data_IF_119801279874
#
_entry.id   IF_119801279874
#
_cell.length_a   1.000
_cell.length_b   1.000
_cell.length_c   1.000
_cell.angle_alpha   90.00
_cell.angle_beta   90.00
_cell.angle_gamma   90.00
#
_symmetry.space_group_name_H-M   'P 1'
#
loop_
_entity.id
_entity.type
_entity.pdbx_description
1 polymer ?
#
# COMPACT_ATOMS: atom_id res chain seq x y z
N UNK A 1 -22.12 -6.29 20.55
CA UNK A 1 -21.69 -7.48 19.36
C UNK A 1 -21.90 -6.00 18.21
N UNK A 2 -20.53 -6.28 17.43
CA UNK A 2 -20.58 -5.75 16.10
C UNK A 2 -20.66 -6.77 15.16
N UNK A 3 -22.17 -6.42 14.02
CA UNK A 3 -21.90 -7.69 13.42
C UNK A 3 -21.70 -6.81 12.02
N UNK A 4 -21.40 -7.62 10.74
CA UNK A 4 -21.02 -7.20 9.67
C UNK A 4 -21.50 -6.08 9.08
N UNK A 5 -23.30 -5.60 9.45
CA UNK A 5 -23.84 -4.20 8.94
C UNK A 5 -22.94 -3.24 9.17
N UNK A 6 -23.08 -3.26 10.92
CA UNK A 6 -22.43 -2.12 11.65
C UNK A 6 -20.95 -2.20 10.97
N UNK A 7 -20.06 -3.07 10.38
CA UNK A 7 -18.86 -2.53 9.95
C UNK A 7 -18.91 -2.01 8.45
N UNK A 8 -19.78 -2.40 7.54
CA UNK A 8 -20.13 -1.97 6.40
C UNK A 8 -20.75 -0.59 6.20
N UNK A 9 -22.04 0.09 7.61
CA UNK A 9 -22.22 1.01 7.43
C UNK A 9 -21.29 2.27 7.98
N UNK A 10 -20.26 2.05 8.86
CA UNK A 10 -19.58 2.81 9.73
C UNK A 10 -18.01 3.05 7.97
N UNK A 11 -17.90 1.87 7.61
CA UNK A 11 -17.48 2.14 6.09
C UNK A 11 -17.70 2.82 5.21
N UNK A 12 -18.96 2.65 4.84
CA UNK A 12 -19.54 4.09 3.49
C UNK A 12 -19.45 5.09 4.42
N UNK A 13 -19.79 5.40 6.01
CA UNK A 13 -20.28 6.50 6.33
C UNK A 13 -18.78 7.24 6.10
N UNK A 14 -17.59 6.76 6.24
CA UNK A 14 -16.80 7.02 6.29
C UNK A 14 -15.76 7.63 4.35
N UNK A 15 -16.39 6.80 3.99
CA UNK A 15 -16.41 6.90 2.60
C UNK A 15 -17.22 7.93 2.16
N UNK A 16 -18.42 8.33 2.37
CA UNK A 16 -19.28 9.49 2.42
C UNK A 16 -18.50 10.72 2.77
N UNK A 17 -17.62 10.95 4.00
CA UNK A 17 -16.95 11.65 4.68
C UNK A 17 -16.20 12.08 4.16
N UNK A 18 -15.11 10.88 3.25
CA UNK A 18 -14.00 11.76 2.73
C UNK A 18 -14.04 11.59 1.32
N UNK A 19 -15.41 11.76 0.56
CA UNK A 19 -15.38 11.83 -0.74
C UNK A 19 -16.61 13.06 -0.65
N UNK A 20 -16.76 14.59 -0.13
CA UNK A 20 -17.39 15.31 0.16
C UNK A 20 -18.47 15.57 -1.32
N UNK A 21 -17.10 15.36 -2.24
CA UNK A 21 -17.64 15.51 -3.59
C UNK A 21 -18.81 14.82 -4.69
N UNK A 22 -18.78 13.58 -4.30
CA UNK A 22 -19.85 12.63 -4.55
C UNK A 22 -21.04 13.05 -4.41
N UNK A 23 -21.97 13.37 -5.13
CA UNK A 23 -22.92 12.79 -4.93
C UNK A 23 -23.92 11.30 -4.75
N UNK A 24 -23.94 10.80 -3.70
CA UNK A 24 -24.22 9.26 -2.91
C UNK A 24 -26.08 9.13 -3.42
N UNK A 25 -26.67 10.34 -4.03
CA UNK A 25 -28.64 10.19 -3.94
C UNK A 25 -28.38 9.91 -5.42
N UNK A 26 -28.89 9.39 -5.95
CA UNK A 26 -29.42 8.92 -7.54
C UNK A 26 -29.34 9.95 -8.79
N UNK A 27 -29.22 11.40 -8.21
CA UNK A 27 -29.57 12.54 -9.02
C UNK A 27 -28.73 13.28 -9.84
N UNK A 28 -27.53 12.13 -10.02
CA UNK A 28 -26.24 12.85 -10.71
C UNK A 28 -25.30 14.06 -10.50
N UNK A 29 -26.19 15.24 -9.78
CA UNK A 29 -25.44 16.12 -9.20
C UNK A 29 -24.32 16.30 -8.81
N UNK A 30 -22.92 16.75 -8.54
CA UNK A 30 -22.05 16.71 -7.68
C UNK A 30 -22.23 18.10 -6.73
N UNK A 31 -23.13 17.34 -5.73
CA UNK A 31 -23.37 18.25 -4.41
C UNK A 31 -22.58 17.85 -3.78
N UNK A 32 -22.05 18.87 -2.38
CA UNK A 32 -21.64 17.93 -0.88
C UNK A 32 -22.32 17.01 -0.19
N UNK A 33 -21.90 15.99 0.01
CA UNK A 33 -22.79 14.53 0.95
C UNK A 33 -23.05 14.96 1.80
N UNK A 34 -22.71 15.35 2.66
CA UNK A 34 -22.11 16.09 3.77
C UNK A 34 -22.61 17.40 4.43
N UNK A 35 -23.96 17.60 5.05
CA UNK A 35 -24.31 19.56 5.00
C UNK A 35 -23.78 19.80 6.20
N UNK A 36 -22.55 19.28 6.91
CA UNK A 36 -21.81 19.66 8.20
C UNK A 36 -20.09 20.00 7.68
N UNK A 37 -20.14 19.76 5.78
CA UNK A 37 -18.68 20.46 5.58
C UNK A 37 -19.08 20.95 4.50
N UNK A 38 -17.94 22.15 4.60
CA UNK A 38 -18.09 23.11 3.15
C UNK A 38 -16.13 23.27 3.23
N UNK A 39 -16.34 24.07 1.67
CA UNK A 39 -15.03 24.39 1.70
C UNK A 39 -14.64 25.74 1.95
N UNK A 40 -13.33 26.10 2.73
CA UNK A 40 -13.07 27.72 2.77
C UNK A 40 -12.30 28.09 1.98
N UNK A 41 -11.98 29.59 2.29
CA UNK A 41 -10.96 30.24 1.10
C UNK A 41 -10.05 29.85 0.68
N UNK A 42 -9.67 29.03 1.71
CA UNK A 42 -7.98 28.64 1.28
C UNK A 42 -8.26 27.24 0.65
N UNK A 43 -9.38 26.71 -0.03
CA UNK A 43 -10.00 25.49 -0.49
C UNK A 43 -9.97 24.18 0.00
N UNK A 44 -9.75 24.36 1.84
CA UNK A 44 -9.29 23.11 2.35
C UNK A 44 -10.82 22.79 2.69
N UNK A 45 -11.46 21.58 3.02
CA UNK A 45 -12.37 20.76 3.24
C UNK A 45 -12.65 21.05 5.03
N UNK A 46 -13.63 21.93 5.27
CA UNK A 46 -13.63 21.95 7.11
C UNK A 46 -14.96 21.45 7.40
N UNK A 47 -15.18 21.03 8.62
CA UNK A 47 -16.10 20.72 9.41
C UNK A 47 -16.73 21.69 10.28
N UNK A 48 -18.06 21.72 10.12
CA UNK A 48 -18.93 22.68 10.81
C UNK A 48 -19.08 22.67 12.05
N UNK A 49 -18.31 23.33 13.09
CA UNK A 49 -18.25 23.21 14.91
C UNK A 49 -19.89 23.36 15.04
N UNK A 50 -20.30 22.74 16.10
CA UNK A 50 -21.67 22.44 16.75
C UNK A 50 -21.90 24.11 16.80
N UNK A 51 -21.47 24.97 17.06
CA UNK A 51 -22.06 26.63 17.34
C UNK A 51 -22.22 26.72 16.07
N UNK A 52 -21.67 26.84 14.70
CA UNK A 52 -22.25 27.21 13.44
C UNK A 52 -23.19 26.70 12.86
N UNK A 53 -23.46 25.41 13.34
CA UNK A 53 -24.83 24.42 13.44
C UNK A 53 -25.70 25.08 14.41
N UNK A 54 -26.22 25.89 15.29
CA UNK A 54 -26.90 26.57 16.02
C UNK A 54 -27.58 27.42 15.64
N UNK A 55 -26.67 28.66 14.65
CA UNK A 55 -26.94 29.74 14.24
C UNK A 55 -27.66 29.63 12.97
N UNK A 56 -27.86 28.91 11.80
CA UNK A 56 -28.49 28.63 10.83
C UNK A 56 -29.84 27.83 10.89
N UNK A 57 -30.57 28.40 11.48
CA UNK A 57 -32.22 27.81 11.35
C UNK A 57 -32.76 28.61 10.58
N UNK A 58 -32.21 29.42 9.75
CA UNK A 58 -33.17 30.65 9.10
C UNK A 58 -32.09 30.66 8.15
N UNK A 59 -31.89 30.28 6.87
CA UNK A 59 -31.51 30.62 5.17
C UNK A 59 -31.76 29.31 4.31
N UNK A 60 -32.50 29.54 3.80
CA UNK A 60 -32.43 28.28 2.28
C UNK A 60 -31.76 28.93 1.11
N UNK A 61 -31.36 30.48 0.98
CA UNK A 61 -30.91 31.10 0.32
C UNK A 61 -29.29 30.96 0.86
N UNK A 62 -28.84 31.16 1.54
CA UNK A 62 -26.99 31.14 2.25
C UNK A 62 -26.70 29.63 1.53
N UNK A 63 -27.72 28.57 1.43
CA UNK A 63 -27.21 27.07 0.93
C UNK A 63 -27.15 27.13 -0.75
N UNK A 64 -27.97 28.09 -1.56
CA UNK A 64 -27.77 27.82 -2.99
C UNK A 64 -26.20 28.86 -3.49
N UNK A 65 -26.62 30.07 -2.46
CA UNK A 65 -24.91 30.83 -3.16
C UNK A 65 -23.96 30.07 -2.98
N UNK A 66 -23.43 29.20 -2.03
CA UNK A 66 -22.24 28.30 -1.02
C UNK A 66 -22.36 27.28 -2.10
N UNK A 67 -23.23 26.60 -2.30
CA UNK A 67 -23.13 25.30 -3.35
C UNK A 67 -23.04 25.70 -4.65
N UNK A 68 -22.85 27.06 -5.47
CA UNK A 68 -22.30 27.78 -6.58
C UNK A 68 -20.94 27.27 -6.56
N UNK A 69 -20.17 28.54 -4.89
CA UNK A 69 -18.71 28.32 -4.75
C UNK A 69 -18.34 26.85 -4.62
N UNK A 70 -18.57 26.27 -4.30
CA UNK A 70 -18.30 24.49 -4.15
C UNK A 70 -18.26 23.67 -5.58
N UNK A 71 -19.00 24.28 -6.97
CA UNK A 71 -18.62 23.29 -8.04
C UNK A 71 -17.59 24.42 -8.32
N UNK A 72 -16.78 25.71 -8.34
CA UNK A 72 -15.71 26.16 -8.48
C UNK A 72 -14.69 25.26 -8.71
N UNK A 73 -14.64 24.57 -7.28
CA UNK A 73 -13.56 24.33 -6.14
C UNK A 73 -13.65 22.42 -6.22
N UNK A 74 -14.19 22.27 -7.27
CA UNK A 74 -13.97 20.36 -7.52
C UNK A 74 -12.46 20.16 -7.87
N UNK A 75 -12.11 19.12 -7.51
CA UNK A 75 -10.52 18.36 -7.63
C UNK A 75 -10.63 18.18 -9.16
N UNK A 76 -9.94 19.03 -9.95
CA UNK A 76 -9.83 18.90 -11.52
C UNK A 76 -9.07 17.29 -11.94
N UNK A 77 -8.33 16.61 -10.58
CA UNK A 77 -7.94 15.58 -11.06
C UNK A 77 -7.50 14.38 -10.17
N UNK A 78 -7.04 13.32 -10.26
CA UNK A 78 -6.84 11.92 -9.64
C UNK A 78 -5.79 12.99 -7.98
N UNK A 79 -4.82 13.70 -8.37
CA UNK A 79 -3.83 14.25 -7.43
C UNK A 79 -4.69 15.11 -6.78
N UNK A 80 -5.49 15.61 -6.81
CA UNK A 80 -6.31 16.95 -5.97
C UNK A 80 -7.60 15.85 -5.35
N UNK A 81 -7.76 15.06 -5.79
CA UNK A 81 -8.43 14.46 -4.77
C UNK A 81 -7.91 13.81 -4.03
N UNK A 82 -6.61 13.57 -4.18
CA UNK A 82 -5.87 12.48 -3.00
C UNK A 82 -5.67 13.05 -2.09
N UNK A 83 -5.20 14.66 -2.39
CA UNK A 83 -4.79 15.80 -1.36
C UNK A 83 -5.95 16.03 -0.09
N UNK A 84 -7.17 16.47 -1.18
CA UNK A 84 -8.11 16.57 -0.45
C UNK A 84 -8.48 15.69 0.75
N UNK A 85 -8.90 14.43 0.02
CA UNK A 85 -9.12 13.56 0.90
C UNK A 85 -8.05 12.99 2.10
N UNK A 86 -6.57 13.39 1.65
CA UNK A 86 -5.66 12.91 3.25
C UNK A 86 -6.29 14.34 3.94
N UNK A 87 -6.44 15.29 3.82
CA UNK A 87 -7.23 16.66 4.63
C UNK A 87 -7.87 16.59 5.37
N UNK A 88 -8.78 15.95 4.86
CA UNK A 88 -10.11 15.26 5.14
C UNK A 88 -9.90 14.56 6.32
N UNK A 89 -9.26 12.96 5.73
CA UNK A 89 -8.76 12.29 7.17
C UNK A 89 -8.01 12.92 8.00
N UNK A 90 -7.55 13.79 7.97
CA UNK A 90 -6.32 14.55 9.51
C UNK A 90 -7.72 15.11 10.04
N UNK A 91 -8.41 15.62 9.67
CA UNK A 91 -9.80 16.57 10.37
C UNK A 91 -10.56 15.38 10.92
N UNK A 92 -10.87 14.01 10.91
CA UNK A 92 -11.40 13.20 11.49
C UNK A 92 -11.30 13.03 13.12
N UNK A 93 -12.32 12.67 14.20
CA UNK A 93 -12.38 13.10 14.98
C UNK A 93 -11.65 11.92 15.88
N UNK A 94 -11.08 10.68 15.26
CA UNK A 94 -10.40 9.89 15.95
C UNK A 94 -9.12 9.54 14.33
N UNK A 95 -8.78 10.96 13.93
CA UNK A 95 -7.50 11.25 13.45
C UNK A 95 -6.76 10.96 14.12
N UNK A 96 -5.70 9.44 13.21
CA UNK A 96 -4.25 9.75 13.91
C UNK A 96 -3.28 11.00 14.45
N UNK A 97 -2.96 11.38 15.40
CA UNK A 97 -2.16 12.59 16.04
C UNK A 97 -0.73 12.28 15.09
N UNK A 98 -0.83 11.01 14.73
CA UNK A 98 0.68 10.84 14.27
C UNK A 98 0.30 10.50 12.96
N UNK A 99 1.33 10.31 11.63
CA UNK A 99 1.33 9.98 10.33
C UNK A 99 1.07 8.51 10.50
N UNK A 100 2.04 8.16 11.67
CA UNK A 100 1.75 6.48 11.35
C UNK A 100 1.20 5.37 11.88
N UNK A 101 0.30 6.38 13.15
CA UNK A 101 -0.73 5.89 13.94
C UNK A 101 -1.49 4.80 13.71
N UNK A 102 -2.11 5.38 12.25
CA UNK A 102 -2.92 4.87 11.45
C UNK A 102 -2.84 3.40 11.08
N UNK A 103 -1.45 2.19 11.06
CA UNK A 103 -0.78 1.47 10.80
C UNK A 103 -1.38 0.27 11.31
N UNK A 104 -2.13 -0.60 10.90
CA UNK A 104 -2.48 -1.56 11.95
C UNK A 104 -0.97 -2.15 11.99
N UNK A 105 -1.13 -2.95 13.90
CA UNK A 105 0.01 -3.44 14.19
C UNK A 105 -0.02 -5.01 13.66
N UNK A 106 -1.25 -5.58 13.45
CA UNK A 106 -1.35 -6.57 13.00
C UNK A 106 -0.90 -7.28 11.14
N UNK A 107 -0.68 -6.40 10.73
CA UNK A 107 0.03 -6.76 9.53
C UNK A 107 0.97 -6.89 9.04
N UNK A 108 0.99 -8.24 8.48
CA UNK A 108 2.42 -8.86 7.96
C UNK A 108 3.87 -8.21 7.75
N UNK A 109 4.75 -7.97 8.12
CA UNK A 109 5.70 -7.07 8.08
C UNK A 109 6.32 -6.51 6.89
N UNK A 110 6.15 -7.20 5.64
CA UNK A 110 6.45 -6.80 4.62
C UNK A 110 5.10 -5.96 4.04
N UNK A 111 4.03 -6.14 4.32
CA UNK A 111 3.14 -5.32 3.85
C UNK A 111 2.77 -3.86 4.76
N UNK A 112 3.41 -3.85 6.15
CA UNK A 112 3.42 -3.05 7.20
C UNK A 112 4.59 -2.06 6.80
N UNK A 113 5.86 -2.41 5.98
CA UNK A 113 6.89 -1.74 6.01
C UNK A 113 6.40 -0.80 4.68
N UNK A 114 5.79 -1.43 3.43
CA UNK A 114 5.60 -0.85 2.56
C UNK A 114 4.35 0.37 2.99
N UNK A 115 3.11 0.24 3.50
CA UNK A 115 2.33 0.96 4.26
C UNK A 115 2.99 2.45 5.19
N UNK A 116 4.38 1.63 5.98
CA UNK A 116 4.63 2.76 6.25
C UNK A 116 5.73 4.19 5.43
N UNK A 117 6.05 3.16 4.82
CA UNK A 117 7.13 4.34 3.45
C UNK A 117 6.02 5.30 3.11
N UNK A 118 4.93 4.63 2.55
CA UNK A 118 4.09 5.27 1.71
C UNK A 118 3.20 6.11 2.37
N UNK A 119 3.16 6.05 3.69
CA UNK A 119 2.44 7.31 4.68
C UNK A 119 3.37 7.79 4.96
N UNK A 120 4.56 7.97 4.92
CA UNK A 120 6.16 8.78 5.05
C UNK A 120 6.65 9.79 3.90
N UNK A 121 5.73 8.96 2.36
CA UNK A 121 6.06 9.60 1.42
C UNK A 121 4.93 10.80 1.45
N UNK A 122 3.50 10.47 1.94
CA UNK A 122 2.38 11.37 1.71
C UNK A 122 2.78 12.64 2.11
N UNK A 123 3.69 12.89 3.67
CA UNK A 123 4.06 13.97 4.23
C UNK A 123 5.44 14.91 3.75
N UNK A 124 5.75 13.97 2.56
CA UNK A 124 7.16 14.67 1.99
C UNK A 124 8.18 14.00 2.32
N UNK A 125 8.32 12.85 3.30
CA UNK A 125 9.95 12.27 3.49
C UNK A 125 9.68 10.93 2.27
N UNK A 126 10.30 11.43 1.41
CA UNK A 126 10.36 10.55 0.44
C UNK A 126 11.82 10.94 -0.18
N UNK A 127 12.39 10.14 -1.30
CA UNK A 127 13.39 10.76 -2.22
C UNK A 127 12.95 10.95 -3.18
N UNK A 128 13.77 12.35 -3.81
CA UNK A 128 13.29 13.43 -5.20
C UNK A 128 13.71 12.51 -6.54
N UNK A 129 15.06 11.73 -5.95
CA UNK A 129 14.80 10.47 -7.65
C UNK A 129 14.86 9.12 -6.91
N UNK A 130 14.44 8.50 -7.92
CA UNK A 130 13.98 7.22 -7.62
C UNK A 130 15.12 6.56 -7.67
N UNK A 131 16.32 6.39 -8.59
CA UNK A 131 17.39 5.96 -8.74
C UNK A 131 18.28 6.23 -7.54
N UNK A 132 18.55 7.18 -6.49
CA UNK A 132 19.25 7.18 -5.24
C UNK A 132 18.69 6.34 -3.90
N UNK A 133 17.51 5.88 -4.36
CA UNK A 133 17.31 4.55 -3.13
C UNK A 133 18.32 3.26 -3.27
N UNK A 134 18.94 2.85 -4.61
CA UNK A 134 19.89 2.30 -4.13
C UNK A 134 20.96 2.36 -3.84
N UNK A 135 21.79 3.27 -3.49
CA UNK A 135 22.73 3.57 -2.45
C UNK A 135 21.87 3.59 -1.36
N UNK A 136 20.90 3.70 -0.69
CA UNK A 136 20.74 3.40 0.47
C UNK A 136 20.87 1.57 1.05
N UNK A 137 19.62 0.74 -0.34
CA UNK A 137 20.27 -0.31 -0.62
C UNK A 137 21.66 -0.85 -0.41
N UNK A 138 22.56 -0.34 -0.88
CA UNK A 138 23.72 -0.87 -0.96
C UNK A 138 24.77 -0.22 0.14
N UNK A 139 24.21 0.19 1.00
CA UNK A 139 24.74 0.67 2.62
C UNK A 139 24.44 0.05 3.14
N UNK A 140 23.01 -0.37 3.50
CA UNK A 140 22.13 -1.44 4.06
C UNK A 140 22.98 -3.32 4.34
N UNK A 141 23.17 -3.42 2.59
CA UNK A 141 23.49 -4.28 1.95
C UNK A 141 25.29 -4.63 2.90
N UNK A 142 25.97 -3.33 3.03
CA UNK A 142 27.32 -3.74 3.59
C UNK A 142 27.20 -3.77 5.16
N UNK A 143 26.59 -3.19 5.85
CA UNK A 143 26.62 -3.01 6.92
C UNK A 143 25.87 -4.17 7.55
N UNK A 144 24.62 -5.37 6.98
CA UNK A 144 24.91 -6.71 7.52
C UNK A 144 25.63 -7.03 7.00
N UNK A 145 26.89 -7.22 5.68
CA UNK A 145 27.60 -8.07 5.81
C UNK A 145 28.67 -7.80 6.60
N UNK A 146 29.32 -6.77 7.39
CA UNK A 146 30.09 -6.21 8.12
C UNK A 146 29.34 -7.15 9.50
N UNK A 147 28.42 -6.76 9.74
CA UNK A 147 27.88 -7.10 11.40
C UNK A 147 27.59 -9.27 11.09
N UNK A 148 27.53 -9.41 9.99
CA UNK A 148 27.75 -11.14 10.19
C UNK A 148 29.19 -11.75 9.85
N UNK A 149 29.76 -10.38 9.52
CA UNK A 149 31.30 -11.11 9.71
C UNK A 149 32.24 -11.01 11.02
N UNK A 150 31.07 -10.41 11.82
CA UNK A 150 31.62 -10.23 13.63
C UNK A 150 31.28 -11.29 14.14
N UNK A 151 29.74 -12.14 14.29
CA UNK A 151 29.14 -13.37 13.98
C UNK A 151 28.23 -12.86 15.32
N UNK A 152 27.84 -11.71 14.92
CA UNK A 152 27.22 -10.63 16.20
C UNK A 152 25.68 -11.20 15.58
N UNK A 153 24.67 -11.78 16.01
CA UNK A 153 23.39 -12.31 15.46
C UNK A 153 22.80 -11.12 16.26
N UNK A 154 22.77 -10.50 17.12
CA UNK A 154 21.35 -9.77 17.42
C UNK A 154 21.20 -8.19 16.49
N UNK A 155 22.65 -7.89 16.32
CA UNK A 155 22.80 -7.11 15.48
C UNK A 155 22.53 -7.11 13.82
N UNK A 156 23.14 -8.30 13.18
CA UNK A 156 23.20 -8.70 12.53
C UNK A 156 21.75 -9.11 11.92
N UNK A 157 20.71 -9.68 12.62
CA UNK A 157 19.22 -9.14 12.83
C UNK A 157 18.61 -7.85 12.38
N UNK A 158 19.15 -7.29 12.90
CA UNK A 158 19.13 -5.30 12.75
C UNK A 158 19.15 -5.05 11.42
N UNK A 159 20.52 -5.42 11.18
CA UNK A 159 20.56 -4.61 10.01
C UNK A 159 19.97 -5.62 8.56
N UNK A 160 19.52 -7.18 9.39
CA UNK A 160 18.77 -7.77 7.85
C UNK A 160 17.43 -7.00 7.91
N UNK A 161 16.71 -6.58 9.17
CA UNK A 161 15.86 -5.78 8.75
C UNK A 161 15.64 -4.60 7.86
N UNK A 162 16.96 -3.69 8.28
CA UNK A 162 16.70 -2.29 7.86
C UNK A 162 17.24 -2.70 6.52
N UNK A 163 18.39 -3.72 5.63
CA UNK A 163 18.13 -4.63 4.24
C UNK A 163 16.69 -4.32 3.46
N UNK A 164 16.16 -5.61 4.55
CA UNK A 164 15.00 -5.45 3.64
C UNK A 164 13.60 -4.08 3.83
N UNK A 165 13.95 -3.72 4.68
CA UNK A 165 13.37 -2.30 4.58
C UNK A 165 13.63 -1.43 3.67
N UNK A 166 15.03 -1.14 2.92
CA UNK A 166 15.37 -0.24 1.87
C UNK A 166 14.74 -1.10 0.65
N UNK A 167 14.89 -2.25 0.50
CA UNK A 167 14.71 -3.36 -1.09
C UNK A 167 13.19 -2.68 -1.23
N UNK A 168 12.31 -2.90 -0.13
CA UNK A 168 10.72 -2.71 0.29
C UNK A 168 10.90 -1.53 -0.38
N UNK A 169 11.01 -0.42 0.12
CA UNK A 169 11.36 1.12 -0.63
C UNK A 169 11.87 1.22 -1.65
N UNK A 170 12.65 0.71 -2.46
CA UNK A 170 12.99 0.38 -3.78
C UNK A 170 11.94 0.12 -4.68
N UNK A 171 11.22 -1.13 -4.25
CA UNK A 171 9.89 -1.67 -5.25
C UNK A 171 9.03 -0.89 -4.81
N UNK A 172 8.67 -0.22 -4.20
CA UNK A 172 7.56 0.90 -3.96
C UNK A 172 7.64 1.93 -5.15
N UNK A 173 9.00 2.76 -5.09
CA UNK A 173 9.46 3.72 -5.92
C UNK A 173 9.53 3.15 -7.03
N UNK A 174 9.30 2.49 -7.71
CA UNK A 174 9.74 1.42 -8.93
C UNK A 174 8.08 1.11 -9.09
N UNK A 175 6.95 1.24 -8.04
CA UNK A 175 5.38 1.02 -8.43
C UNK A 175 5.30 -0.46 -8.43
N UNK A 176 6.27 -1.09 -7.71
CA UNK A 176 6.36 -2.87 -7.47
C UNK A 176 5.67 -2.94 -6.34
N UNK A 177 4.78 -4.70 -6.13
CA UNK A 177 4.40 -4.92 -5.30
C UNK A 177 5.31 -5.75 -4.52
N UNK A 178 6.00 -5.48 -3.31
CA UNK A 178 6.94 -6.58 -2.65
C UNK A 178 6.47 -7.98 -2.75
N UNK A 179 4.99 -7.74 -1.90
CA UNK A 179 4.58 -8.96 -1.78
C UNK A 179 4.18 -9.95 -2.59
N UNK A 180 3.68 -9.71 -3.65
CA UNK A 180 3.16 -10.22 -5.05
C UNK A 180 4.43 -10.87 -5.40
N UNK A 181 5.53 -9.99 -5.56
CA UNK A 181 6.94 -10.49 -5.89
C UNK A 181 7.44 -11.31 -5.53
N UNK A 182 7.09 -11.44 -4.13
CA UNK A 182 7.73 -12.67 -3.61
C UNK A 182 6.89 -13.55 -3.88
N UNK A 183 5.62 -13.51 -3.72
CA UNK A 183 4.64 -15.17 -3.89
C UNK A 183 5.11 -15.35 -5.21
N UNK A 184 4.96 -14.58 -6.73
CA UNK A 184 5.58 -15.51 -7.85
C UNK A 184 6.80 -16.12 -7.22
N UNK A 185 7.66 -15.68 -6.67
CA UNK A 185 9.23 -15.98 -6.74
C UNK A 185 8.38 -17.63 -5.83
N UNK A 186 8.03 -17.59 -4.61
CA UNK A 186 7.45 -18.97 -4.25
C UNK A 186 6.92 -19.99 -4.82
N UNK A 187 5.77 -19.42 -5.65
CA UNK A 187 5.31 -20.16 -6.25
C UNK A 187 6.32 -21.21 -7.38
N UNK A 188 7.24 -19.88 -8.63
CA UNK A 188 7.81 -20.81 -9.45
C UNK A 188 9.47 -21.43 -8.53
N UNK A 189 9.24 -21.58 -7.53
CA UNK A 189 10.12 -22.57 -6.76
C UNK A 189 9.19 -23.44 -6.25
N UNK A 190 8.17 -23.53 -5.76
CA UNK A 190 7.56 -24.79 -5.67
C UNK A 190 7.52 -25.54 -6.84
N UNK A 191 6.74 -25.27 -8.09
CA UNK A 191 6.78 -26.11 -9.57
C UNK A 191 7.69 -26.31 -9.85
N UNK A 192 9.07 -25.74 -9.57
CA UNK A 192 10.57 -26.51 -9.62
C UNK A 192 10.63 -27.36 -8.97
N UNK A 193 10.37 -27.33 -8.00
CA UNK A 193 11.27 -28.21 -6.69
C UNK A 193 10.28 -29.19 -7.01
N UNK A 194 8.51 -29.01 -7.25
CA UNK A 194 7.76 -30.46 -7.65
C UNK A 194 8.25 -31.24 -8.11
N UNK A 195 8.60 -30.56 -9.98
CA UNK A 195 9.67 -31.67 -10.62
C UNK A 195 10.76 -31.86 -11.06
N UNK A 196 11.51 -31.51 -9.55
CA UNK A 196 12.94 -32.11 -8.82
C UNK A 196 12.40 -33.75 -8.50
N UNK A 197 11.39 -33.44 -7.65
CA UNK A 197 11.15 -34.19 -6.92
C UNK A 197 10.06 -35.45 -7.40
N UNK A 198 9.24 -34.84 -8.46
CA UNK A 198 8.53 -36.39 -9.41
C UNK A 198 9.63 -37.04 -10.31
N UNK A 199 10.55 -36.26 -10.88
CA UNK A 199 12.25 -36.71 -11.62
C UNK A 199 12.77 -37.55 -10.66
N UNK A 200 12.88 -37.49 -9.70
CA UNK A 200 14.07 -38.61 -8.68
C UNK A 200 12.78 -39.82 -8.28
N UNK A 201 11.83 -39.86 -8.12
CA UNK A 201 10.49 -40.81 -7.78
C UNK A 201 10.73 -41.69 -8.89
N UNK A 202 10.62 -40.96 -10.24
CA UNK A 202 10.59 -41.56 -11.47
C UNK A 202 11.97 -42.57 -11.79
N UNK A 203 13.12 -42.18 -11.16
CA UNK A 203 14.18 -42.71 -11.24
C UNK A 203 14.55 -43.83 -10.03
N UNK A 204 13.59 -44.24 -9.10
CA UNK A 204 13.74 -44.66 -7.92
C UNK A 204 14.58 -44.45 -7.20
N UNK A 205 15.04 -42.84 -7.38
CA UNK A 205 15.58 -42.10 -6.16
C UNK A 205 15.39 -41.70 -4.73
N UNK A 206 15.51 -41.53 -3.92
CA UNK A 206 14.96 -40.27 -2.84
C UNK A 206 15.87 -39.22 -2.91
N UNK A 207 15.00 -38.03 -2.82
CA UNK A 207 15.91 -36.40 -3.17
C UNK A 207 17.06 -36.60 -1.63
N UNK A 208 16.79 -37.42 -0.86
CA UNK A 208 17.63 -37.62 0.21
C UNK A 208 19.09 -38.03 0.18
N UNK A 209 18.80 -38.97 -1.39
CA UNK A 209 20.39 -39.96 -1.76
C UNK A 209 20.70 -39.20 -2.86
N UNK A 210 20.29 -38.32 -3.31
CA UNK A 210 21.01 -37.29 -4.47
C UNK A 210 21.74 -36.41 -3.73
N UNK A 211 22.38 -36.32 -5.15
CA UNK A 211 23.83 -34.81 -4.94
C UNK A 211 23.26 -33.76 -5.25
N UNK A 212 23.60 -32.60 -4.57
CA UNK A 212 23.31 -31.38 -4.67
C UNK A 212 23.46 -31.34 -6.60
N UNK A 213 24.22 -31.59 -7.05
CA UNK A 213 24.19 -31.56 -8.67
C UNK A 213 23.64 -32.44 -9.65
N UNK A 214 22.66 -33.44 -9.04
CA UNK A 214 22.27 -33.92 -9.78
C UNK A 214 20.41 -33.38 -9.46
N UNK A 215 20.34 -32.50 -8.57
CA UNK A 215 18.97 -31.92 -8.24
C UNK A 215 19.02 -30.73 -9.18
N UNK A 216 20.07 -30.17 -9.37
CA UNK A 216 20.22 -28.85 -10.00
C UNK A 216 20.36 -28.91 -11.98
N UNK A 217 20.88 -30.16 -11.71
CA UNK A 217 20.35 -30.77 -13.28
C UNK A 217 18.80 -30.53 -13.93
N UNK A 218 18.30 -31.45 -12.86
CA UNK A 218 16.62 -31.45 -12.97
C UNK A 218 15.93 -29.94 -12.93
N UNK A 219 16.48 -29.36 -11.99
CA UNK A 219 16.06 -28.36 -11.94
C UNK A 219 16.10 -26.78 -13.14
N UNK A 220 17.40 -27.53 -14.12
CA UNK A 220 17.54 -26.91 -15.16
C UNK A 220 16.86 -27.47 -15.88
N UNK A 221 16.94 -28.27 -16.65
CA UNK A 221 15.41 -28.82 -16.88
C UNK A 221 14.34 -28.39 -16.59
N UNK A 222 13.59 -27.77 -15.52
CA UNK A 222 12.34 -27.39 -15.04
C UNK A 222 12.54 -26.20 -15.50
N UNK A 223 13.76 -25.58 -15.47
CA UNK A 223 13.74 -23.95 -16.00
C UNK A 223 13.76 -24.16 -17.44
N UNK A 224 14.24 -25.04 -18.52
CA UNK A 224 14.33 -24.88 -19.91
C UNK A 224 12.82 -25.09 -20.36
N UNK A 225 11.84 -25.97 -19.20
CA UNK A 225 10.72 -26.12 -19.74
C UNK A 225 9.78 -25.14 -19.73
N UNK A 226 9.98 -24.44 -18.68
CA UNK A 226 9.07 -22.91 -18.65
C UNK A 226 9.25 -22.24 -19.66
N UNK A 227 9.97 -21.86 -19.80
CA UNK A 227 11.25 -20.74 -21.09
C UNK A 227 10.55 -21.76 -22.41
N UNK A 228 10.43 -23.16 -22.78
CA UNK A 228 9.57 -23.53 -23.75
C UNK A 228 8.24 -23.01 -23.68
N UNK A 229 7.61 -23.51 -22.73
CA UNK A 229 5.99 -22.92 -22.53
C UNK A 229 5.46 -21.97 -23.09
N UNK A 230 6.15 -20.88 -22.12
CA UNK A 230 6.29 -19.29 -21.88
C UNK A 230 6.42 -18.93 -23.57
N UNK A 231 7.07 -19.76 -24.34
CA UNK A 231 7.55 -19.17 -25.74
C UNK A 231 6.36 -18.91 -27.32
N UNK A 232 5.72 -20.83 -26.42
CA UNK A 232 4.77 -20.94 -27.03
C UNK A 232 3.16 -20.67 -26.82
N UNK A 233 3.11 -20.14 -25.76
CA UNK A 233 2.30 -19.02 -25.46
C UNK A 233 2.14 -17.61 -26.21
N UNK A 234 3.44 -17.18 -26.61
CA UNK A 234 3.24 -15.80 -27.06
C UNK A 234 3.18 -15.78 -28.64
N UNK A 235 2.78 -16.86 -29.54
CA UNK A 235 2.39 -17.48 -30.36
C UNK A 235 1.23 -17.73 -30.96
#
# INVERSE_FOLDING_TARGET
EFDICDVCNQEADKLMFRHPFINWNEEGDWTVSNPDMYINEAGQVVYRSIEEKADKGNSAEASAEKTKALGENKPKNAAAVEKTWEQIKQQEKDGNERVLSGVPNSLPSLIKAYRIQDKARNVGFDWQKKEDVWDKVYEEIAELKAELAKEDKENSTKELGDFLFSVINAARLYKLNPDNALEHTNQKFIRRFNYVEDHSLKQGKNLKDMTLEEMDKLWDEAKAMERKDAANEKK
#
